data_IF_469405685971
#
_entry.id   IF_469405685971
#
_cell.length_a   1.000
_cell.length_b   1.000
_cell.length_c   1.000
_cell.angle_alpha   90.00
_cell.angle_beta   90.00
_cell.angle_gamma   90.00
#
_symmetry.space_group_name_H-M   'P 1'
#
loop_
_entity.id
_entity.type
_entity.pdbx_description
1 polymer ?
#
# COMPACT_ATOMS: atom_id res chain seq x y z
N UNK A 1 12.42 -1.39 3.60
CA UNK A 1 11.75 -1.28 5.52
C UNK A 1 10.33 -0.34 5.55
N UNK A 2 9.43 -0.81 5.93
CA UNK A 2 8.11 0.02 6.28
C UNK A 2 8.50 1.03 7.39
N UNK A 3 7.88 2.23 6.96
CA UNK A 3 7.82 3.00 7.77
C UNK A 3 7.06 3.06 9.38
N UNK A 4 7.00 3.85 9.93
CA UNK A 4 5.88 3.57 11.39
C UNK A 4 4.75 3.61 10.76
N UNK A 5 3.54 3.13 11.55
CA UNK A 5 2.51 3.05 11.09
C UNK A 5 1.48 4.16 10.87
N UNK A 6 1.77 5.46 11.84
CA UNK A 6 1.25 6.69 11.74
C UNK A 6 1.75 7.80 11.13
N UNK A 7 2.54 6.94 9.91
CA UNK A 7 3.63 7.63 9.16
C UNK A 7 2.62 7.17 7.50
N UNK A 8 2.56 5.85 7.53
CA UNK A 8 2.46 5.12 6.34
C UNK A 8 0.82 4.94 6.71
N UNK A 9 -0.15 5.13 7.43
CA UNK A 9 -1.30 5.31 7.59
C UNK A 9 -2.20 6.14 8.33
N UNK A 10 -1.83 7.90 8.14
CA UNK A 10 -1.70 8.56 9.33
C UNK A 10 -3.86 8.65 9.83
N UNK A 11 -3.82 9.05 11.38
CA UNK A 11 -5.04 9.07 10.96
C UNK A 11 -6.21 10.44 10.53
N UNK A 12 -5.40 11.43 10.57
CA UNK A 12 -5.39 12.63 10.04
C UNK A 12 -4.66 12.84 8.81
N UNK A 13 -5.15 13.38 8.12
CA UNK A 13 -5.05 13.71 6.73
C UNK A 13 -3.85 14.81 6.82
N UNK A 14 -2.45 14.58 7.46
CA UNK A 14 -1.64 15.94 8.44
C UNK A 14 -0.71 15.80 7.64
N UNK A 15 0.29 17.28 7.18
CA UNK A 15 1.33 16.88 5.78
C UNK A 15 2.47 16.51 6.93
N UNK A 16 3.43 15.35 6.59
CA UNK A 16 4.98 14.88 6.87
C UNK A 16 5.74 15.85 5.92
N UNK A 17 5.56 16.93 4.96
CA UNK A 17 6.71 17.45 4.51
C UNK A 17 7.44 16.96 3.91
N UNK A 18 8.22 17.53 3.17
CA UNK A 18 9.25 17.49 2.32
C UNK A 18 10.56 16.57 3.49
N UNK A 19 10.50 15.39 3.47
CA UNK A 19 11.50 14.35 4.29
C UNK A 19 12.73 14.93 4.11
N UNK A 20 13.68 14.58 5.61
CA UNK A 20 14.91 15.01 5.43
C UNK A 20 15.03 13.23 5.38
N UNK A 21 16.64 12.99 4.95
CA UNK A 21 17.35 11.85 4.82
C UNK A 21 18.26 11.51 5.36
N UNK A 22 19.14 11.21 6.04
CA UNK A 22 20.43 10.76 6.21
C UNK A 22 20.89 9.45 6.33
N UNK A 23 22.16 8.97 5.84
CA UNK A 23 22.91 7.78 6.09
C UNK A 23 23.91 7.82 6.60
N UNK A 24 24.13 7.06 7.98
CA UNK A 24 25.40 6.73 8.94
C UNK A 24 26.45 6.13 7.65
N UNK A 25 26.16 5.15 7.03
CA UNK A 25 26.96 4.18 5.96
C UNK A 25 28.53 5.14 5.84
N UNK A 26 29.38 4.29 5.49
CA UNK A 26 30.67 4.60 5.30
C UNK A 26 30.41 5.28 3.43
N UNK A 27 29.95 4.55 2.89
CA UNK A 27 29.66 4.97 1.12
C UNK A 27 28.04 5.68 1.06
N UNK A 28 28.16 5.90 -0.40
CA UNK A 28 27.13 6.35 -0.82
C UNK A 28 25.39 5.42 -0.38
N UNK A 29 24.40 5.46 0.06
CA UNK A 29 23.30 4.89 -0.33
C UNK A 29 22.02 5.27 -1.16
N UNK A 30 22.12 4.80 -2.08
CA UNK A 30 20.63 4.90 -3.06
C UNK A 30 19.59 4.28 -2.18
N UNK A 31 19.15 5.17 -2.07
CA UNK A 31 16.98 4.94 -1.70
C UNK A 31 16.18 5.24 -2.28
N UNK A 32 15.49 4.45 -2.04
CA UNK A 32 13.96 4.93 -2.72
C UNK A 32 12.63 5.35 -1.86
N UNK A 33 12.07 6.02 -1.59
CA UNK A 33 11.25 6.42 -0.39
C UNK A 33 9.60 6.64 -1.15
N UNK A 34 8.63 6.06 -0.83
CA UNK A 34 7.46 5.79 -1.48
C UNK A 34 6.41 5.91 -0.41
N UNK A 35 5.55 6.90 -0.67
CA UNK A 35 4.41 7.57 -0.17
C UNK A 35 3.46 8.22 -0.89
N UNK A 36 2.33 8.85 -0.43
CA UNK A 36 1.37 9.62 -0.78
C UNK A 36 1.82 11.09 -0.55
N UNK A 37 0.90 12.31 -1.70
CA UNK A 37 0.84 13.26 -1.69
C UNK A 37 -0.43 14.09 -0.91
N UNK A 38 -0.68 15.16 -1.26
CA UNK A 38 -2.17 15.62 -0.55
C UNK A 38 -3.37 15.04 -0.84
N UNK A 39 -3.32 15.10 -2.61
CA UNK A 39 -4.31 14.76 -3.05
C UNK A 39 -4.40 13.16 -2.77
N UNK A 40 -3.44 11.93 -1.82
CA UNK A 40 -3.51 10.88 -1.96
C UNK A 40 -2.76 10.19 -3.24
N UNK A 41 -2.45 10.70 -4.21
CA UNK A 41 -1.65 10.01 -5.03
C UNK A 41 -0.68 9.35 -4.67
N UNK A 42 0.07 8.14 -4.91
CA UNK A 42 1.06 7.16 -4.54
C UNK A 42 2.11 8.19 -5.58
N UNK A 43 3.28 8.45 -5.05
CA UNK A 43 4.51 8.60 -5.65
C UNK A 43 5.46 8.40 -4.65
N UNK A 44 6.79 7.81 -5.96
CA UNK A 44 8.33 7.14 -5.33
C UNK A 44 9.36 8.18 -5.60
N UNK A 45 10.28 8.96 -5.16
CA UNK A 45 11.43 9.34 -5.33
C UNK A 45 13.09 8.94 -4.97
N UNK A 46 13.18 8.90 -5.99
CA UNK A 46 14.78 8.03 -5.62
C UNK A 46 15.80 8.95 -4.77
N UNK A 47 16.74 9.18 -3.86
CA UNK A 47 17.55 10.10 -3.82
C UNK A 47 18.71 9.25 -3.11
N UNK A 48 19.95 9.87 -3.68
CA UNK A 48 21.37 9.74 -3.47
C UNK A 48 21.81 9.96 -2.00
N UNK A 49 22.25 9.66 -0.69
CA UNK A 49 22.41 9.66 0.52
C UNK A 49 23.94 9.65 0.82
N UNK A 50 24.57 10.79 0.43
CA UNK A 50 26.13 11.05 0.76
C UNK A 50 26.11 10.00 2.48
N UNK A 51 27.58 9.74 2.47
CA UNK A 51 28.20 9.36 4.06
C UNK A 51 28.18 11.23 4.61
N UNK A 52 26.89 10.44 5.88
CA UNK A 52 26.69 11.55 7.31
C UNK A 52 26.52 13.10 6.69
N UNK A 53 25.51 12.84 5.42
CA UNK A 53 24.86 14.20 4.83
C UNK A 53 23.40 14.10 5.01
N UNK A 54 22.87 15.27 5.56
CA UNK A 54 21.38 14.88 5.00
C UNK A 54 20.82 15.76 4.07
N UNK A 55 20.00 14.74 3.14
CA UNK A 55 19.52 15.01 1.81
C UNK A 55 18.03 15.31 1.96
N UNK A 56 17.49 16.52 1.70
CA UNK A 56 16.09 16.64 1.93
C UNK A 56 15.34 16.39 0.11
N UNK A 57 14.21 15.53 0.45
CA UNK A 57 12.94 14.95 -0.90
C UNK A 57 12.67 16.13 -0.64
N UNK A 58 13.04 16.18 -2.81
CA UNK A 58 11.70 17.11 -3.30
C UNK A 58 10.24 17.35 -3.00
N UNK A 59 9.37 15.91 -2.88
CA UNK A 59 8.17 15.88 -2.68
C UNK A 59 7.59 16.21 -1.36
N UNK A 60 6.63 16.58 -1.32
CA UNK A 60 5.72 17.11 0.20
C UNK A 60 5.27 16.23 0.24
N UNK A 61 5.26 15.41 1.08
CA UNK A 61 4.20 13.98 1.76
C UNK A 61 2.87 14.53 2.69
N UNK A 62 2.40 13.69 2.49
CA UNK A 62 1.47 13.36 3.61
C UNK A 62 1.31 11.51 4.45
N UNK A 63 1.74 11.14 3.41
CA UNK A 63 1.91 10.20 3.97
C UNK A 63 3.23 9.38 3.71
N UNK A 64 3.98 8.90 4.13
CA UNK A 64 5.19 8.13 3.87
C UNK A 64 4.95 6.49 3.92
N UNK A 65 5.25 5.17 3.31
CA UNK A 65 4.71 3.76 3.48
C UNK A 65 6.07 3.10 3.71
N UNK A 66 7.12 3.46 2.60
CA UNK A 66 8.26 2.69 2.76
C UNK A 66 9.84 3.46 2.66
N UNK A 67 10.58 3.07 2.80
CA UNK A 67 12.03 3.41 2.47
C UNK A 67 12.79 2.07 2.23
N UNK A 68 13.10 1.97 0.49
CA UNK A 68 13.90 0.79 -0.06
C UNK A 68 15.56 1.45 -0.31
N UNK A 69 16.26 0.09 -0.45
CA UNK A 69 17.67 0.14 -0.81
C UNK A 69 17.76 -0.71 -2.12
N UNK A 70 18.64 -0.59 -2.63
CA UNK A 70 19.12 -1.72 -3.54
C UNK A 70 20.55 -2.55 -2.95
N UNK A 71 21.44 -2.28 -1.44
CA UNK A 71 21.74 -3.16 -1.39
C UNK A 71 21.93 -2.60 0.42
N UNK A 72 21.52 -3.72 1.15
CA UNK A 72 21.50 -3.50 2.50
C UNK A 72 22.80 -3.31 3.34
N UNK A 73 21.96 -2.07 3.96
CA UNK A 73 23.20 -0.69 5.02
C UNK A 73 23.95 -1.47 5.77
N UNK A 74 24.95 -0.71 5.91
CA UNK A 74 25.89 -1.22 7.03
C UNK A 74 25.88 -0.56 8.10
N UNK A 75 25.01 0.73 7.95
CA UNK A 75 24.97 1.72 8.65
C UNK A 75 23.77 2.33 9.40
N UNK A 76 23.53 3.41 9.97
CA UNK A 76 21.95 3.36 10.58
C UNK A 76 21.18 4.80 9.31
N UNK A 77 19.68 4.18 9.22
CA UNK A 77 19.25 5.55 7.74
C UNK A 77 18.59 6.10 9.27
N UNK A 78 18.46 7.52 8.69
CA UNK A 78 17.54 7.95 9.23
C UNK A 78 16.61 8.78 8.26
N UNK A 79 14.74 8.84 8.78
CA UNK A 79 14.14 9.55 7.98
C UNK A 79 13.68 10.85 8.85
N UNK A 80 13.43 12.15 8.53
CA UNK A 80 12.95 13.21 9.55
C UNK A 80 11.79 14.00 9.00
N UNK A 81 10.68 13.96 9.47
CA UNK A 81 9.78 14.62 9.19
C UNK A 81 9.74 16.10 9.97
N UNK A 82 10.31 17.48 8.90
CA UNK A 82 10.32 18.58 9.55
C UNK A 82 9.22 19.16 10.53
N UNK A 83 7.79 18.92 9.44
CA UNK A 83 6.69 19.61 10.00
C UNK A 83 5.80 18.76 11.02
N UNK A 84 6.60 17.21 11.70
CA UNK A 84 5.95 16.69 12.35
C UNK A 84 6.97 17.12 14.06
N UNK A 85 8.52 17.38 13.74
CA UNK A 85 9.10 17.53 14.39
C UNK A 85 9.59 16.15 14.50
N UNK A 86 9.37 14.72 13.87
CA UNK A 86 9.64 13.67 14.51
C UNK A 86 10.86 12.99 13.31
N UNK A 87 11.67 12.00 14.13
CA UNK A 87 12.76 11.38 13.65
C UNK A 87 12.74 9.55 13.50
N UNK A 88 12.72 9.21 12.55
CA UNK A 88 12.62 7.47 12.59
C UNK A 88 13.85 7.00 12.23
N UNK A 89 14.28 6.30 12.50
CA UNK A 89 15.90 6.10 12.71
C UNK A 89 15.86 4.32 12.59
N UNK A 90 16.51 3.73 11.33
CA UNK A 90 16.00 2.50 11.15
C UNK A 90 17.69 1.95 11.17
N UNK A 91 17.91 0.62 12.00
CA UNK A 91 19.02 0.10 12.13
C UNK A 91 19.47 -1.23 10.81
N UNK A 92 20.41 -1.68 10.93
CA UNK A 92 20.85 -2.53 9.56
C UNK A 92 19.74 -3.71 9.58
N UNK A 93 19.47 -3.98 10.96
CA UNK A 93 19.09 -5.68 11.08
C UNK A 93 17.40 -5.39 10.75
N UNK A 94 17.11 -3.75 10.95
CA UNK A 94 15.31 -3.57 10.81
C UNK A 94 14.98 -3.35 9.16
N UNK A 95 16.19 -3.87 8.26
CA UNK A 95 15.35 -3.85 7.24
C UNK A 95 15.40 -5.35 6.40
N UNK A 96 14.01 -5.21 6.75
CA UNK A 96 13.66 -6.44 6.02
C UNK A 96 12.94 -6.32 4.50
N UNK A 97 12.51 -7.44 4.20
CA UNK A 97 12.10 -7.50 2.50
C UNK A 97 10.62 -6.96 2.98
N UNK A 98 10.21 -5.68 2.51
CA UNK A 98 8.51 -5.60 2.10
C UNK A 98 8.04 -5.74 0.86
N UNK A 99 8.62 -6.29 0.19
CA UNK A 99 8.05 -7.03 -1.22
C UNK A 99 7.58 -8.41 -0.59
N UNK A 100 6.80 -9.16 -0.22
CA UNK A 100 6.42 -10.57 -0.32
C UNK A 100 6.44 -10.88 -1.68
N UNK A 101 7.96 -11.47 -2.22
CA UNK A 101 7.78 -12.09 -3.42
C UNK A 101 6.93 -12.97 -3.50
N UNK A 102 6.75 -12.93 -4.35
CA UNK A 102 5.68 -14.21 -5.10
C UNK A 102 4.51 -14.62 -4.44
N UNK A 103 3.74 -13.72 -3.58
CA UNK A 103 2.07 -13.75 -3.29
C UNK A 103 1.18 -13.47 -3.85
N UNK A 104 0.86 -13.41 -4.83
CA UNK A 104 -0.73 -12.64 -4.88
C UNK A 104 -1.39 -12.27 -4.15
N UNK A 105 -1.26 -11.28 -3.46
CA UNK A 105 -2.64 -10.61 -2.00
C UNK A 105 -4.10 -11.21 -2.81
N UNK A 106 -4.73 -11.72 -3.26
CA UNK A 106 -5.89 -12.24 -3.44
C UNK A 106 -6.80 -12.02 -2.35
N UNK A 107 -7.65 -10.39 -2.58
CA UNK A 107 -8.71 -10.22 -1.65
C UNK A 107 -10.00 -10.70 -2.37
N UNK A 108 -10.69 -11.88 -1.97
CA UNK A 108 -11.77 -12.42 -2.52
C UNK A 108 -13.02 -12.64 -1.59
N UNK A 109 -13.57 -12.52 -1.79
CA UNK A 109 -15.38 -12.80 -1.26
C UNK A 109 -16.81 -12.76 -2.37
N UNK A 110 -17.88 -13.29 -1.52
CA UNK A 110 -19.01 -13.48 -2.82
C UNK A 110 -20.21 -12.62 -2.34
N UNK A 111 -20.95 -12.08 -3.32
CA UNK A 111 -22.03 -11.11 -3.14
C UNK A 111 -23.39 -11.38 -4.16
N UNK A 112 -24.55 -11.23 -4.33
CA UNK A 112 -25.62 -11.67 -5.03
C UNK A 112 -25.53 -10.86 -6.33
N UNK A 113 -25.89 -10.85 -7.40
CA UNK A 113 -26.18 -9.94 -8.45
C UNK A 113 -27.12 -8.85 -7.96
N UNK A 114 -27.85 -8.95 -6.85
CA UNK A 114 -29.12 -8.37 -6.12
C UNK A 114 -28.35 -7.37 -5.51
N UNK A 115 -27.73 -7.68 -4.62
CA UNK A 115 -26.70 -6.68 -3.50
C UNK A 115 -26.36 -6.07 -4.30
N UNK A 116 -25.33 -6.29 -5.15
CA UNK A 116 -24.87 -5.78 -6.16
C UNK A 116 -25.31 -4.58 -6.66
N UNK A 117 -26.52 -4.74 -7.29
CA UNK A 117 -27.05 -3.90 -8.00
C UNK A 117 -27.71 -2.39 -7.03
N UNK A 118 -27.56 -2.96 -5.59
CA UNK A 118 -28.02 -2.24 -5.21
C UNK A 118 -27.20 -1.37 -4.38
N UNK A 119 -25.97 -1.99 -3.94
CA UNK A 119 -24.67 -1.41 -3.12
C UNK A 119 -23.81 -0.74 -4.36
N UNK A 120 -23.40 -1.17 -5.59
CA UNK A 120 -22.62 -0.49 -6.23
C UNK A 120 -22.55 0.47 -6.56
N UNK A 121 -21.58 1.63 -6.32
CA UNK A 121 -21.10 2.72 -7.15
C UNK A 121 -21.19 2.95 -8.11
N UNK A 122 -21.13 3.79 -8.99
CA UNK A 122 -20.66 4.20 -10.23
C UNK A 122 -19.66 5.23 -10.04
N UNK A 123 -18.24 4.14 -10.61
CA UNK A 123 -16.92 4.95 -11.00
C UNK A 123 -17.15 5.65 -12.76
N UNK A 124 -17.01 7.16 -13.03
CA UNK A 124 -17.46 7.64 -14.00
C UNK A 124 -15.43 7.29 -15.12
N UNK A 125 -16.09 7.80 -16.24
CA UNK A 125 -14.69 8.04 -16.93
C UNK A 125 -14.13 8.77 -17.02
N UNK A 126 -12.35 8.63 -16.59
CA UNK A 126 -11.47 9.37 -15.90
C UNK A 126 -11.26 9.24 -14.63
N UNK A 127 -12.03 8.20 -13.98
CA UNK A 127 -11.93 8.20 -13.01
C UNK A 127 -10.52 7.12 -12.77
N UNK A 128 -9.32 7.55 -11.65
CA UNK A 128 -8.28 6.62 -11.20
C UNK A 128 -8.99 5.29 -10.65
N UNK A 129 -8.24 4.55 -11.48
CA UNK A 129 -8.55 2.65 -10.65
C UNK A 129 -7.81 2.15 -10.25
N UNK A 130 -7.53 1.05 -9.19
CA UNK A 130 -6.45 0.45 -9.07
C UNK A 130 -5.72 -1.01 -10.20
N UNK A 131 -6.90 -1.43 -11.44
CA UNK A 131 -6.83 -1.96 -12.61
C UNK A 131 -5.67 -1.28 -13.38
N UNK A 132 -5.58 -0.16 -13.84
CA UNK A 132 -5.51 0.73 -14.78
C UNK A 132 -5.81 2.06 -14.42
N UNK A 133 -4.79 3.22 -15.42
CA UNK A 133 -4.44 4.27 -14.90
C UNK A 133 -5.53 4.85 -14.51
N UNK A 134 -6.75 5.10 -15.39
CA UNK A 134 -7.85 5.86 -15.91
C UNK A 134 -9.40 4.70 -16.24
N UNK A 135 -10.48 4.55 -16.05
CA UNK A 135 -11.30 3.90 -16.49
C UNK A 135 -11.74 5.04 -17.62
N UNK A 136 -11.93 4.40 -18.89
CA UNK A 136 -12.48 4.89 -20.12
C UNK A 136 -13.78 4.82 -20.17
N UNK A 137 -14.81 3.96 -19.60
CA UNK A 137 -16.23 3.64 -19.27
C UNK A 137 -16.87 3.90 -18.02
N UNK A 138 -18.11 4.18 -17.89
CA UNK A 138 -18.84 4.01 -17.05
C UNK A 138 -18.80 2.30 -16.09
N UNK A 139 -18.11 2.60 -14.58
CA UNK A 139 -17.85 1.02 -14.56
C UNK A 139 -19.35 1.22 -13.06
N UNK A 140 -19.15 -0.05 -12.28
CA UNK A 140 -20.04 -0.31 -11.19
C UNK A 140 -19.04 -0.74 -10.18
N UNK A 141 -18.38 -0.25 -9.10
CA UNK A 141 -18.05 -0.75 -8.25
C UNK A 141 -18.16 -0.83 -6.63
N UNK A 142 -17.40 -1.90 -5.76
CA UNK A 142 -18.25 -1.95 -4.59
C UNK A 142 -16.71 -2.48 -3.81
N UNK A 143 -16.67 -2.42 -2.72
CA UNK A 143 -15.58 -2.40 -1.41
C UNK A 143 -15.42 -3.73 -1.21
N UNK A 144 -14.50 -4.06 -1.41
CA UNK A 144 -13.78 -5.37 -1.24
C UNK A 144 -14.62 -5.83 0.29
N UNK A 145 -14.66 -4.70 1.28
CA UNK A 145 -14.81 -5.02 2.83
C UNK A 145 -16.80 -5.27 2.95
N UNK A 146 -17.31 -5.20 1.69
CA UNK A 146 -18.57 -5.47 1.58
C UNK A 146 -18.79 -6.63 1.10
N UNK A 147 -17.99 -7.27 0.58
CA UNK A 147 -18.53 -9.17 -0.29
C UNK A 147 -18.47 -9.69 1.32
N UNK A 148 -19.35 -11.00 1.23
CA UNK A 148 -19.43 -11.90 1.88
C UNK A 148 -17.98 -12.35 2.04
N UNK A 149 -17.82 -13.35 3.04
CA UNK A 149 -16.71 -14.41 3.41
C UNK A 149 -17.25 -15.38 2.58
N UNK A 150 -16.07 -16.03 1.83
CA UNK A 150 -16.12 -17.41 0.59
C UNK A 150 -16.38 -18.74 1.77
N UNK A 151 -16.04 -18.22 2.54
CA UNK A 151 -16.85 -19.82 3.45
C UNK A 151 -18.05 -20.43 3.46
N UNK A 152 -18.75 -18.88 3.75
CA UNK A 152 -20.04 -19.07 3.44
C UNK A 152 -20.96 -19.69 2.62
N UNK A 153 -20.31 -19.34 1.49
CA UNK A 153 -20.31 -19.89 0.13
C UNK A 153 -20.07 -21.18 0.22
N UNK A 154 -19.33 -21.43 0.35
CA UNK A 154 -18.49 -22.95 0.31
C UNK A 154 -19.44 -24.08 1.11
N UNK A 155 -19.84 -23.82 2.45
CA UNK A 155 -20.89 -24.39 3.06
C UNK A 155 -22.04 -24.42 2.07
N UNK A 156 -22.70 -23.36 1.72
CA UNK A 156 -23.85 -23.88 0.51
C UNK A 156 -24.22 -24.41 -0.53
N UNK A 157 -22.93 -24.38 -0.98
CA UNK A 157 -22.68 -25.25 -2.10
C UNK A 157 -22.17 -26.72 -1.13
N UNK A 158 -21.54 -27.42 -0.56
CA UNK A 158 -21.72 -28.83 -0.18
C UNK A 158 -23.21 -29.01 0.46
N UNK A 159 -23.95 -28.45 1.45
CA UNK A 159 -25.07 -28.40 1.79
C UNK A 159 -26.38 -28.68 0.48
N UNK A 160 -25.94 -27.63 -1.01
CA UNK A 160 -26.56 -28.22 -2.13
C UNK A 160 -26.21 -30.05 -2.93
N UNK A 161 -24.86 -30.10 -2.51
CA UNK A 161 -24.15 -31.19 -3.29
C UNK A 161 -24.95 -32.34 -2.74
N UNK A 162 -25.03 -32.36 -1.20
CA UNK A 162 -25.56 -33.55 -0.29
C UNK A 162 -27.54 -33.55 -0.80
N UNK A 163 -27.56 -32.86 -1.62
CA UNK A 163 -28.89 -32.51 -1.95
C UNK A 163 -29.48 -33.23 -2.94
N UNK A 164 -28.59 -32.88 -3.87
CA UNK A 164 -28.83 -33.85 -5.24
C UNK A 164 -29.01 -35.50 -5.37
N UNK A 165 -30.18 -35.41 -5.88
CA UNK A 165 -30.60 -36.57 -5.74
C UNK A 165 -29.57 -37.75 -6.39
N UNK A 166 -29.09 -38.89 -6.15
CA UNK A 166 -28.46 -39.57 -7.46
C UNK A 166 -29.56 -39.76 -8.54
N UNK A 167 -29.20 -38.98 -9.26
CA UNK A 167 -29.72 -38.89 -10.63
C UNK A 167 -28.90 -40.83 -11.05
N UNK A 168 -29.49 -41.54 -11.43
CA UNK A 168 -28.86 -42.76 -12.03
C UNK A 168 -28.83 -42.63 -13.24
N UNK A 169 -27.89 -43.29 -13.95
CA UNK A 169 -27.85 -43.69 -15.21
C UNK A 169 -29.23 -43.75 -16.26
#
# INVERSE_FOLDING_TARGET
HALPRDWANPQSWSPLGRLSLKSECDAPLTVELGGQTEDRAFVSERLILPPRTRVEAETAYFSAASLRVESLPDGRAAVHSPARGETHVIHPHEWGNVWVYGMDIFLAGWMSRAEFRQRAHSILPGSRVFQYDETRVKNLAVDVRELRPLGALLEKVKEWETKKPESGL
#
